data_IF_771849848331
#
_entry.id   IF_771849848331
#
_cell.length_a   1.000
_cell.length_b   1.000
_cell.length_c   1.000
_cell.angle_alpha   90.00
_cell.angle_beta   90.00
_cell.angle_gamma   90.00
#
_symmetry.space_group_name_H-M   'P 1'
#
loop_
_entity.id
_entity.type
_entity.pdbx_description
1 polymer ?
#
# COMPACT_ATOMS: atom_id res chain seq x y z
N UNK A 1 -59.83 15.86 33.39
CA UNK A 1 -59.64 14.93 32.72
C UNK A 1 -59.20 13.54 33.18
N UNK A 2 -60.37 12.46 33.50
CA UNK A 2 -59.94 11.54 33.80
C UNK A 2 -59.29 10.33 32.71
N UNK A 3 -57.99 10.00 33.73
CA UNK A 3 -57.09 9.34 33.02
C UNK A 3 -58.21 7.95 32.87
N UNK A 4 -58.45 7.55 31.58
CA UNK A 4 -59.35 6.61 31.67
C UNK A 4 -58.86 4.68 32.42
N UNK A 5 -59.96 4.50 32.56
CA UNK A 5 -59.63 3.31 33.53
C UNK A 5 -58.55 2.10 32.91
N UNK A 6 -57.88 1.43 33.92
CA UNK A 6 -57.25 0.20 33.02
C UNK A 6 -57.90 -0.89 32.69
N UNK A 7 -59.18 -1.00 32.50
CA UNK A 7 -60.21 -1.97 31.55
C UNK A 7 -60.65 -1.53 30.23
N UNK A 8 -60.81 0.24 30.45
CA UNK A 8 -61.22 0.70 29.25
C UNK A 8 -59.97 0.55 28.45
N UNK A 9 -58.72 0.79 29.12
CA UNK A 9 -57.37 1.12 28.08
C UNK A 9 -57.35 -0.73 27.36
N UNK A 10 -57.62 -1.57 28.00
CA UNK A 10 -57.49 -2.88 28.10
C UNK A 10 -58.55 -3.42 26.54
N UNK A 11 -60.04 -2.62 26.69
CA UNK A 11 -60.88 -2.48 26.05
C UNK A 11 -61.00 -2.01 24.38
N UNK A 12 -59.98 -1.01 24.39
CA UNK A 12 -59.62 -0.48 23.81
C UNK A 12 -58.51 -1.45 22.39
N UNK A 13 -57.40 -1.67 23.57
CA UNK A 13 -56.39 -2.27 22.97
C UNK A 13 -56.93 -3.31 22.40
N UNK A 14 -57.78 -4.23 22.84
CA UNK A 14 -57.99 -5.53 22.15
C UNK A 14 -59.32 -5.22 20.88
N UNK A 15 -60.38 -4.02 21.00
CA UNK A 15 -60.82 -3.85 20.00
C UNK A 15 -59.92 -3.46 18.61
N UNK A 16 -58.19 -2.84 19.04
CA UNK A 16 -57.09 -2.75 17.83
C UNK A 16 -57.06 -3.70 17.66
N UNK A 17 -56.57 -5.03 18.44
CA UNK A 17 -55.75 -6.45 17.92
C UNK A 17 -57.05 -7.39 17.43
N UNK A 18 -58.48 -6.97 17.58
CA UNK A 18 -59.02 -7.80 16.88
C UNK A 18 -59.71 -7.22 15.59
N UNK A 19 -59.61 -5.98 15.21
CA UNK A 19 -59.75 -5.38 14.26
C UNK A 19 -58.62 -5.73 13.08
N UNK A 20 -57.07 -5.57 14.03
CA UNK A 20 -55.96 -5.81 13.42
C UNK A 20 -55.76 -7.75 12.89
N UNK A 21 -56.37 -8.62 13.37
CA UNK A 21 -56.36 -9.70 12.95
C UNK A 21 -57.58 -10.51 11.98
N UNK A 22 -58.63 -9.35 11.40
CA UNK A 22 -58.92 -9.21 10.51
C UNK A 22 -58.67 -8.63 9.19
N UNK A 23 -57.65 -8.06 9.49
CA UNK A 23 -56.83 -6.94 8.38
C UNK A 23 -55.49 -7.49 8.25
N UNK A 24 -55.08 -8.66 8.84
CA UNK A 24 -53.62 -9.40 8.20
C UNK A 24 -52.40 -8.63 8.57
N UNK A 25 -52.78 -7.15 9.20
CA UNK A 25 -51.64 -6.47 9.78
C UNK A 25 -51.45 -6.03 11.13
N UNK A 26 -50.05 -6.01 11.90
CA UNK A 26 -49.99 -5.67 13.12
C UNK A 26 -50.52 -4.09 13.22
N UNK A 27 -51.78 -3.98 14.39
CA UNK A 27 -51.90 -2.73 14.87
C UNK A 27 -50.36 -1.71 15.55
N UNK A 28 -50.47 -0.60 15.33
CA UNK A 28 -49.98 0.64 16.12
C UNK A 28 -50.15 0.52 17.48
N UNK A 29 -49.33 -0.02 18.57
CA UNK A 29 -49.70 -0.42 20.17
C UNK A 29 -48.93 0.35 21.07
N UNK A 30 -48.07 1.51 20.00
CA UNK A 30 -47.99 2.68 21.19
C UNK A 30 -48.77 3.45 21.77
N UNK A 31 -48.42 3.26 23.22
CA UNK A 31 -48.86 4.34 23.80
C UNK A 31 -49.44 3.38 24.92
N UNK A 32 -50.10 2.08 24.86
CA UNK A 32 -50.51 1.20 26.08
C UNK A 32 -49.20 0.78 27.43
N UNK A 33 -50.03 0.38 27.86
CA UNK A 33 -48.73 -0.07 28.95
C UNK A 33 -48.32 -1.28 28.98
N UNK A 34 -47.31 -1.67 29.60
CA UNK A 34 -46.90 -3.52 29.40
C UNK A 34 -48.22 -4.48 30.15
N UNK A 35 -48.79 -3.80 31.43
CA UNK A 35 -49.98 -4.90 32.03
C UNK A 35 -51.58 -4.56 31.02
N UNK A 36 -51.58 -3.84 30.73
CA UNK A 36 -52.94 -3.66 29.05
C UNK A 36 -52.57 -4.15 28.21
N UNK A 37 -51.39 -4.08 27.75
CA UNK A 37 -51.05 -5.17 26.11
C UNK A 37 -51.11 -7.00 27.17
N UNK A 38 -50.37 -6.93 28.17
CA UNK A 38 -50.66 -8.66 28.37
C UNK A 38 -52.02 -9.02 28.77
N UNK A 39 -52.89 -8.24 28.74
CA UNK A 39 -54.51 -8.58 29.37
C UNK A 39 -55.40 -8.90 28.13
N UNK A 40 -54.69 -7.22 27.26
CA UNK A 40 -55.72 -7.64 25.56
C UNK A 40 -55.15 -8.55 25.04
N UNK A 41 -53.91 -8.91 24.94
CA UNK A 41 -53.23 -10.14 24.39
C UNK A 41 -53.77 -11.70 24.88
N UNK A 42 -53.90 -11.67 26.04
CA UNK A 42 -54.61 -12.98 26.64
C UNK A 42 -56.41 -13.03 26.60
N UNK A 43 -56.92 -12.04 26.55
CA UNK A 43 -58.27 -11.70 25.43
C UNK A 43 -58.23 -12.20 24.19
N UNK A 44 -57.52 -11.77 23.63
CA UNK A 44 -57.24 -11.99 22.16
C UNK A 44 -57.27 -13.70 21.97
N UNK A 45 -56.20 -14.07 23.14
CA UNK A 45 -55.77 -15.77 22.17
C UNK A 45 -57.17 -16.54 23.32
N UNK A 46 -57.81 -16.03 24.10
CA UNK A 46 -59.06 -16.36 24.86
C UNK A 46 -60.16 -16.75 23.58
N UNK A 47 -60.02 -15.80 22.80
CA UNK A 47 -61.30 -15.37 21.81
C UNK A 47 -61.16 -16.04 20.74
N UNK A 48 -59.79 -16.05 20.20
CA UNK A 48 -59.47 -16.83 18.93
C UNK A 48 -58.62 -17.88 18.87
N UNK A 49 -57.94 -18.56 20.06
CA UNK A 49 -57.39 -19.61 20.06
C UNK A 49 -55.82 -19.46 18.66
N UNK A 50 -55.84 -20.89 18.35
CA UNK A 50 -54.62 -20.58 17.31
C UNK A 50 -55.30 -19.91 16.22
N UNK A 51 -55.77 -18.71 15.63
CA UNK A 51 -56.14 -18.18 14.60
C UNK A 51 -55.62 -16.94 15.04
N UNK A 52 -55.24 -16.66 16.47
CA UNK A 52 -54.53 -15.09 16.82
C UNK A 52 -53.27 -15.68 16.56
N UNK A 53 -52.36 -16.26 16.34
CA UNK A 53 -51.01 -16.88 16.45
C UNK A 53 -49.85 -16.32 15.14
N UNK A 54 -51.00 -15.93 13.79
CA UNK A 54 -50.10 -15.26 13.24
C UNK A 54 -49.73 -13.73 13.40
N UNK A 55 -50.96 -13.26 13.78
CA UNK A 55 -50.68 -12.04 14.42
C UNK A 55 -49.88 -11.70 15.66
N UNK A 56 -50.03 -12.58 16.87
CA UNK A 56 -49.14 -12.73 17.81
C UNK A 56 -47.40 -12.80 16.97
N UNK A 57 -47.46 -13.57 16.32
CA UNK A 57 -46.19 -13.58 15.50
C UNK A 57 -45.66 -12.05 15.19
N UNK A 58 -46.15 -11.56 14.43
CA UNK A 58 -45.90 -10.52 13.35
C UNK A 58 -45.33 -9.55 14.21
N UNK A 59 -46.30 -9.29 15.37
CA UNK A 59 -46.29 -8.58 16.76
C UNK A 59 -44.81 -8.52 17.46
N UNK A 60 -44.25 -10.13 17.90
CA UNK A 60 -43.34 -10.45 18.34
C UNK A 60 -42.00 -10.26 17.74
N UNK A 61 -42.03 -9.88 15.79
CA UNK A 61 -40.98 -9.91 15.27
C UNK A 61 -40.52 -8.39 14.52
N UNK A 62 -41.90 -7.83 14.52
CA UNK A 62 -42.23 -6.51 14.28
C UNK A 62 -42.14 -5.24 15.08
N UNK A 63 -42.17 -5.71 16.74
CA UNK A 63 -42.26 -5.11 17.56
C UNK A 63 -40.89 -3.87 18.38
N UNK A 64 -40.79 -2.82 18.01
CA UNK A 64 -39.49 -1.85 18.59
C UNK A 64 -39.22 -1.97 19.93
N UNK A 65 -41.04 -1.76 20.87
CA UNK A 65 -41.19 -1.70 22.08
C UNK A 65 -40.43 -3.44 22.66
N UNK A 66 -39.05 -3.45 23.84
CA UNK A 66 -39.45 -4.31 24.35
C UNK A 66 -40.50 -5.57 25.41
N UNK A 67 -41.39 -3.93 26.13
CA UNK A 67 -42.71 -4.95 26.75
C UNK A 67 -43.43 -5.68 25.80
N UNK A 68 -44.12 -4.85 24.45
CA UNK A 68 -44.79 -5.50 23.81
C UNK A 68 -44.24 -6.40 22.89
N UNK A 69 -42.65 -6.59 22.59
CA UNK A 69 -42.22 -8.26 22.40
C UNK A 69 -42.32 -8.96 23.51
N UNK A 70 -42.03 -9.05 24.40
CA UNK A 70 -42.37 -10.13 25.66
C UNK A 70 -44.11 -10.43 25.67
N UNK A 71 -44.83 -9.31 25.56
CA UNK A 71 -46.10 -9.43 25.65
C UNK A 71 -46.58 -10.48 24.89
N UNK A 72 -46.04 -10.38 23.38
CA UNK A 72 -46.64 -11.26 22.48
C UNK A 72 -45.93 -12.47 22.47
N UNK A 73 -44.34 -12.55 22.75
CA UNK A 73 -43.68 -14.11 22.91
C UNK A 73 -44.36 -14.70 24.34
N UNK A 74 -44.93 -14.42 25.21
CA UNK A 74 -45.39 -14.84 26.33
C UNK A 74 -47.00 -15.71 25.36
N UNK A 75 -47.88 -14.86 24.88
CA UNK A 75 -48.97 -15.22 24.77
C UNK A 75 -48.69 -16.33 23.41
N UNK A 76 -47.70 -16.68 22.56
CA UNK A 76 -47.44 -17.32 22.15
C UNK A 76 -47.15 -18.43 22.80
N UNK A 77 -46.41 -18.66 23.80
CA UNK A 77 -45.65 -19.63 24.95
C UNK A 77 -47.14 -20.30 25.22
N UNK A 78 -47.89 -19.30 25.81
CA UNK A 78 -49.24 -19.60 26.56
C UNK A 78 -49.94 -20.71 24.97
N UNK A 79 -50.41 -20.34 24.24
CA UNK A 79 -50.94 -21.43 23.06
C UNK A 79 -50.37 -21.94 23.18
N UNK A 80 -48.40 -22.35 22.85
CA UNK A 80 -47.82 -23.86 22.51
C UNK A 80 -48.29 -24.56 24.07
N UNK A 81 -48.43 -24.07 25.05
CA UNK A 81 -48.41 -24.75 26.08
C UNK A 81 -50.11 -25.66 26.11
N UNK A 82 -50.96 -24.87 25.30
CA UNK A 82 -52.28 -25.06 25.73
C UNK A 82 -52.54 -25.97 24.35
N UNK A 83 -51.33 -26.96 23.93
CA UNK A 83 -51.77 -27.79 22.52
C UNK A 83 -51.96 -27.63 21.28
N UNK A 84 -51.50 -26.27 21.09
CA UNK A 84 -51.80 -25.70 19.93
C UNK A 84 -51.05 -25.54 18.51
N UNK A 85 -50.81 -26.36 17.75
CA UNK A 85 -49.54 -26.65 16.97
C UNK A 85 -49.18 -25.54 15.74
N UNK A 86 -48.42 -24.58 16.30
CA UNK A 86 -47.72 -23.39 16.18
C UNK A 86 -47.07 -23.72 14.62
N UNK A 87 -47.07 -23.57 13.17
CA UNK A 87 -46.07 -23.47 12.41
C UNK A 87 -44.37 -22.69 13.04
N UNK A 88 -44.10 -23.35 13.50
CA UNK A 88 -42.46 -23.24 13.49
C UNK A 88 -42.09 -22.29 12.75
N UNK A 89 -41.68 -21.03 13.12
CA UNK A 89 -40.86 -20.10 12.00
C UNK A 89 -39.86 -20.46 11.62
N UNK A 90 -38.92 -20.78 10.71
CA UNK A 90 -37.57 -21.40 10.66
C UNK A 90 -36.53 -20.24 10.78
N UNK A 91 -35.89 -20.51 11.86
CA UNK A 91 -35.15 -20.13 12.89
C UNK A 91 -34.20 -19.17 11.32
N UNK A 92 -33.48 -17.69 11.80
CA UNK A 92 -33.15 -16.79 11.14
C UNK A 92 -31.56 -17.22 11.37
N UNK A 93 -30.73 -17.75 10.35
CA UNK A 93 -29.65 -18.08 9.87
C UNK A 93 -28.52 -17.31 10.99
N UNK A 94 -28.13 -17.96 11.77
CA UNK A 94 -26.97 -17.78 12.57
C UNK A 94 -26.22 -16.91 12.02
N UNK A 95 -25.42 -15.46 11.60
CA UNK A 95 -24.54 -15.75 10.89
C UNK A 95 -23.18 -16.20 11.95
N UNK A 96 -22.02 -16.71 11.18
CA UNK A 96 -20.92 -17.00 11.78
C UNK A 96 -20.48 -15.88 12.88
N UNK A 97 -19.81 -16.04 14.28
CA UNK A 97 -19.13 -15.39 15.38
C UNK A 97 -17.90 -14.43 14.42
N UNK A 98 -17.30 -15.58 13.73
CA UNK A 98 -15.47 -14.98 12.94
C UNK A 98 -16.34 -14.99 11.65
N UNK A 99 -16.25 -13.68 11.36
CA UNK A 99 -16.25 -13.27 9.41
C UNK A 99 -14.97 -12.95 9.27
N UNK A 100 -14.64 -13.86 8.50
CA UNK A 100 -12.96 -13.74 7.61
C UNK A 100 -12.95 -12.37 7.13
N UNK A 101 -12.20 -11.59 7.63
CA UNK A 101 -12.00 -10.52 6.81
C UNK A 101 -11.09 -10.42 5.63
N UNK A 102 -11.09 -9.81 4.77
CA UNK A 102 -10.29 -9.78 3.63
C UNK A 102 -9.07 -8.91 3.93
N UNK A 103 -7.62 -9.63 4.04
CA UNK A 103 -6.34 -9.00 4.22
C UNK A 103 -6.16 -7.96 3.45
N UNK A 104 -6.26 -6.89 4.54
CA UNK A 104 -5.89 -5.07 3.86
C UNK A 104 -4.85 -5.06 4.51
N UNK A 105 -3.84 -4.04 3.23
CA UNK A 105 -2.67 -3.28 3.98
C UNK A 105 -2.96 -2.28 4.25
N UNK A 106 -2.78 -1.95 6.00
CA UNK A 106 -2.71 -1.28 6.81
C UNK A 106 -1.73 0.18 7.02
N UNK A 107 -0.28 -0.37 6.71
CA UNK A 107 0.64 0.42 7.36
C UNK A 107 2.01 -0.25 5.84
N UNK A 108 2.83 0.61 5.41
CA UNK A 108 3.99 0.25 4.42
C UNK A 108 5.51 1.07 4.65
N UNK A 109 6.43 0.51 4.71
CA UNK A 109 7.71 1.42 4.44
C UNK A 109 8.34 0.77 3.60
N UNK A 110 9.15 1.72 3.00
CA UNK A 110 10.24 1.84 1.68
C UNK A 110 11.94 2.23 2.43
N UNK A 111 12.70 1.81 1.78
CA UNK A 111 13.91 2.21 1.43
C UNK A 111 13.72 2.86 0.55
N UNK A 112 15.64 4.21 1.15
CA UNK A 112 16.06 4.35 -0.11
C UNK A 112 16.33 3.50 -1.11
N UNK A 113 16.06 4.17 -2.85
CA UNK A 113 16.23 3.77 -3.92
C UNK A 113 18.02 3.63 -4.11
N UNK A 114 18.53 2.42 -4.45
CA UNK A 114 20.36 2.40 -4.47
C UNK A 114 20.57 2.88 -6.33
N UNK A 115 21.99 3.46 -6.42
CA UNK A 115 22.19 3.55 -7.97
C UNK A 115 21.83 2.43 -8.88
N UNK A 116 21.54 0.94 -8.33
CA UNK A 116 21.27 0.19 -9.00
C UNK A 116 19.83 -0.30 -9.66
N UNK A 117 18.78 0.79 -8.78
CA UNK A 117 17.57 0.64 -8.92
C UNK A 117 16.96 -0.20 -7.87
N UNK A 118 17.92 -0.78 -6.80
CA UNK A 118 17.16 -1.71 -5.87
C UNK A 118 16.96 -0.61 -4.65
N UNK A 119 15.39 -1.63 -4.25
CA UNK A 119 14.89 -1.13 -3.16
C UNK A 119 14.16 -2.02 -2.28
N UNK A 120 14.12 -1.84 -0.66
CA UNK A 120 13.49 -2.73 0.14
C UNK A 120 12.28 -2.32 0.25
N UNK A 121 10.82 -3.05 0.53
CA UNK A 121 9.65 -2.49 0.69
C UNK A 121 8.86 -3.29 1.67
N UNK A 122 8.65 -2.92 2.94
CA UNK A 122 7.64 -3.71 4.04
C UNK A 122 6.12 -3.19 3.43
N UNK A 123 5.50 -4.27 3.74
CA UNK A 123 4.04 -4.43 3.72
C UNK A 123 3.33 -5.34 4.82
N UNK A 124 2.23 -4.42 5.64
CA UNK A 124 1.65 -4.84 6.84
C UNK A 124 0.84 -4.84 6.24
N UNK A 125 0.25 -6.32 6.18
CA UNK A 125 -1.50 -6.80 6.03
C UNK A 125 -2.24 -6.98 7.38
N UNK A 126 -3.73 -6.66 7.48
CA UNK A 126 -4.57 -6.98 8.79
C UNK A 126 -5.89 -8.04 8.06
N UNK A 127 -6.11 -9.00 8.52
CA UNK A 127 -6.89 -9.57 8.11
C UNK A 127 -7.56 -11.11 8.63
N UNK A 128 -7.90 -12.00 7.38
CA UNK A 128 -8.16 -12.96 7.63
C UNK A 128 -8.98 -13.45 9.18
N UNK A 129 -8.60 -14.69 9.51
CA UNK A 129 -9.57 -15.25 10.89
C UNK A 129 -8.74 -14.96 11.97
N UNK A 130 -9.14 -14.30 12.66
CA UNK A 130 -8.72 -13.09 14.18
C UNK A 130 -8.12 -12.01 14.12
N UNK A 131 -7.60 -11.19 12.49
CA UNK A 131 -6.86 -10.23 12.52
C UNK A 131 -5.97 -9.99 12.67
N UNK A 132 -5.26 -11.55 12.11
CA UNK A 132 -3.69 -11.45 12.20
C UNK A 132 -2.88 -10.63 11.39
N UNK A 133 -1.77 -10.20 12.07
CA UNK A 133 -0.78 -9.25 11.28
C UNK A 133 -0.04 -10.22 10.61
N UNK A 134 0.10 -9.77 9.01
CA UNK A 134 1.25 -10.50 7.99
C UNK A 134 2.37 -9.63 7.62
N UNK A 135 3.34 -9.77 7.81
CA UNK A 135 4.74 -8.86 7.18
C UNK A 135 5.13 -9.62 5.84
N UNK A 136 5.17 -8.31 4.70
CA UNK A 136 5.02 -8.82 3.59
C UNK A 136 6.46 -8.22 3.53
N UNK A 137 7.83 -8.55 3.06
CA UNK A 137 9.00 -8.23 2.84
C UNK A 137 9.24 -8.40 1.61
N UNK A 138 10.02 -7.21 0.88
CA UNK A 138 10.21 -7.39 -0.44
C UNK A 138 12.11 -6.12 -1.29
N UNK A 139 12.36 -7.08 -1.85
CA UNK A 139 13.39 -6.45 -2.37
C UNK A 139 12.72 -6.07 -4.03
N UNK A 140 12.31 -5.38 -4.56
CA UNK A 140 12.05 -4.65 -5.69
C UNK A 140 13.42 -3.86 -6.39
N UNK A 141 13.52 -4.33 -7.93
CA UNK A 141 14.50 -3.42 -8.61
C UNK A 141 13.69 -3.35 -9.86
N UNK A 142 13.87 -2.06 -10.41
CA UNK A 142 13.38 -1.16 -11.88
C UNK A 142 13.24 -1.38 -12.98
N UNK A 143 14.66 -2.73 -13.26
CA UNK A 143 14.48 -3.25 -14.25
C UNK A 143 14.79 -4.52 -14.35
N UNK A 144 14.71 -5.22 -13.05
CA UNK A 144 15.07 -6.89 -12.80
C UNK A 144 13.25 -7.47 -12.22
N UNK A 145 12.68 -6.44 -11.52
CA UNK A 145 11.40 -6.73 -11.16
C UNK A 145 11.10 -7.30 -9.79
N UNK A 146 10.65 -8.25 -9.19
CA UNK A 146 10.74 -8.45 -7.56
C UNK A 146 11.95 -9.52 -7.65
N UNK A 147 13.12 -9.22 -7.00
CA UNK A 147 14.83 -9.86 -6.64
C UNK A 147 14.18 -10.67 -5.27
N UNK A 148 13.59 -10.23 -4.03
CA UNK A 148 12.85 -10.96 -3.27
C UNK A 148 11.77 -11.35 -2.54
N UNK A 149 11.42 -12.05 -1.73
CA UNK A 149 9.95 -12.17 -1.26
C UNK A 149 10.29 -12.81 0.15
N UNK A 150 10.06 -12.27 1.24
CA UNK A 150 9.98 -12.89 2.61
C UNK A 150 9.12 -12.37 3.40
N UNK A 151 8.81 -12.51 4.49
CA UNK A 151 8.30 -12.55 5.72
C UNK A 151 7.00 -13.71 6.26
N UNK A 152 6.01 -13.05 6.95
CA UNK A 152 4.78 -13.90 7.80
C UNK A 152 4.48 -13.43 8.50
N UNK A 153 4.25 -13.79 9.56
CA UNK A 153 2.95 -13.62 11.07
C UNK A 153 3.65 -12.89 11.94
N UNK A 154 3.51 -11.64 12.19
CA UNK A 154 4.39 -10.65 13.32
C UNK A 154 3.32 -9.89 14.37
N UNK A 155 3.89 -10.18 15.81
CA UNK A 155 3.37 -9.00 16.35
C UNK A 155 3.65 -7.67 16.36
N UNK A 156 3.02 -7.03 17.28
CA UNK A 156 3.47 -5.51 17.02
C UNK A 156 5.05 -5.40 17.53
N UNK A 157 4.85 -5.45 18.25
CA UNK A 157 6.23 -5.72 19.50
C UNK A 157 7.61 -6.38 18.86
N UNK A 158 7.28 -6.95 17.66
CA UNK A 158 8.15 -8.08 17.02
C UNK A 158 8.56 -6.74 15.83
N UNK A 159 7.43 -6.41 15.33
CA UNK A 159 7.58 -5.28 14.22
C UNK A 159 8.46 -3.98 14.45
N UNK A 160 7.83 -2.97 15.82
CA UNK A 160 8.92 -2.29 16.37
C UNK A 160 10.06 -2.25 16.83
N UNK A 161 10.30 -3.84 17.08
CA UNK A 161 11.81 -4.17 16.99
C UNK A 161 12.99 -4.16 15.89
N UNK A 162 12.21 -4.74 14.92
CA UNK A 162 12.48 -4.85 13.52
C UNK A 162 13.18 -3.64 12.75
N UNK A 163 11.78 -2.65 13.32
CA UNK A 163 11.68 -1.29 12.90
C UNK A 163 12.91 -0.66 12.69
N UNK A 164 13.00 -0.77 14.63
CA UNK A 164 14.41 0.19 15.30
C UNK A 164 15.41 -0.25 14.54
N UNK A 165 15.56 -1.97 14.87
CA UNK A 165 17.00 -2.46 13.96
C UNK A 165 17.69 -2.08 12.31
N UNK A 166 16.48 -1.81 12.20
CA UNK A 166 16.71 -1.29 9.98
C UNK A 166 17.15 0.03 10.80
N UNK A 167 16.79 0.84 11.34
CA UNK A 167 16.98 2.53 11.25
C UNK A 167 18.60 2.75 12.06
N UNK A 168 18.61 1.49 12.66
CA UNK A 168 20.04 1.84 13.54
C UNK A 168 21.02 0.99 12.85
N UNK A 169 21.08 -0.49 11.65
CA UNK A 169 22.30 -0.53 11.16
C UNK A 169 22.35 -0.38 9.81
N UNK A 170 20.63 -0.24 9.12
CA UNK A 170 20.90 0.07 7.47
C UNK A 170 21.07 1.51 7.26
N UNK A 171 22.05 1.60 5.97
CA UNK A 171 22.84 2.31 5.38
C UNK A 171 21.56 3.83 4.79
N UNK A 172 20.56 3.09 4.18
CA UNK A 172 19.76 3.90 3.39
C UNK A 172 18.53 4.00 4.56
N UNK A 173 17.93 5.43 4.79
CA UNK A 173 16.81 5.43 5.79
C UNK A 173 15.36 4.73 4.83
N UNK A 174 14.91 4.16 5.91
CA UNK A 174 13.67 3.68 6.15
C UNK A 174 12.33 4.82 6.54
N UNK A 175 11.62 4.62 5.78
CA UNK A 175 10.36 6.17 5.92
C UNK A 175 8.96 5.19 5.88
N UNK A 176 8.18 5.34 6.60
CA UNK A 176 6.91 5.25 6.53
C UNK A 176 5.85 5.58 5.32
N UNK A 177 4.70 5.10 4.49
CA UNK A 177 4.48 5.40 3.21
C UNK A 177 2.97 4.47 3.18
N UNK A 178 2.33 5.40 2.65
CA UNK A 178 0.94 5.39 1.99
C UNK A 178 0.99 3.61 1.82
N UNK A 179 0.28 2.78 1.88
CA UNK A 179 0.42 1.55 1.80
C UNK A 179 -0.08 0.82 0.07
N UNK A 180 -1.46 2.03 -0.39
CA UNK A 180 -1.71 1.83 -1.78
C UNK A 180 0.03 2.46 -3.04
N UNK A 181 0.66 3.08 -1.85
CA UNK A 181 1.93 3.34 -2.97
C UNK A 181 3.15 2.42 -3.24
N UNK A 182 3.03 2.11 -2.05
CA UNK A 182 4.05 0.73 -1.97
C UNK A 182 3.29 -0.21 -2.83
N UNK A 183 2.53 -0.71 -2.65
CA UNK A 183 1.40 -1.78 -3.41
C UNK A 183 1.20 -1.70 -4.59
N UNK A 184 1.27 -0.09 -5.22
CA UNK A 184 1.51 0.11 -6.96
C UNK A 184 3.23 -0.10 -7.24
N UNK A 185 4.49 -0.36 -6.76
CA UNK A 185 5.89 -0.61 -6.71
C UNK A 185 5.54 -1.60 -6.92
N UNK A 186 4.86 -2.74 -6.19
CA UNK A 186 4.85 -3.97 -6.32
C UNK A 186 3.99 -4.56 -7.64
N UNK A 187 2.96 -4.15 -8.03
CA UNK A 187 2.37 -4.17 -9.14
C UNK A 187 3.31 -4.15 -10.48
N UNK A 188 4.08 -2.86 -10.58
CA UNK A 188 5.06 -2.34 -11.49
C UNK A 188 5.90 -2.94 -11.63
N UNK A 189 6.31 -3.79 -10.53
CA UNK A 189 7.56 -4.97 -10.66
C UNK A 189 7.07 -6.18 -11.13
N UNK A 190 5.64 -6.55 -10.81
CA UNK A 190 4.88 -7.52 -11.44
C UNK A 190 4.59 -7.71 -12.46
N UNK A 191 4.61 -6.09 -13.33
CA UNK A 191 4.14 -6.08 -14.51
C UNK A 191 5.52 -5.86 -15.00
N UNK A 192 6.57 -5.62 -14.89
CA UNK A 192 7.78 -5.76 -15.52
C UNK A 192 8.46 -6.78 -15.52
N UNK A 193 7.75 -8.26 -14.68
CA UNK A 193 8.12 -9.78 -14.97
C UNK A 193 7.14 -10.36 -16.19
N UNK A 194 6.22 -9.92 -15.90
CA UNK A 194 5.38 -10.25 -17.44
C UNK A 194 5.81 -9.75 -18.96
N UNK A 195 6.23 -8.46 -18.74
CA UNK A 195 6.85 -7.85 -20.12
C UNK A 195 7.83 -8.85 -20.44
N UNK A 196 8.66 -9.09 -19.79
CA UNK A 196 9.88 -9.75 -19.80
C UNK A 196 9.30 -11.28 -19.91
N UNK A 197 8.70 -11.80 -19.61
CA UNK A 197 8.43 -13.15 -19.94
C UNK A 197 8.96 -14.36 -18.54
N UNK A 198 9.48 -13.25 -17.57
CA UNK A 198 9.73 -14.10 -16.55
C UNK A 198 8.94 -14.14 -15.14
N UNK A 199 8.98 -14.59 -14.49
CA UNK A 199 8.37 -14.70 -13.03
C UNK A 199 9.10 -14.79 -11.73
N UNK A 200 8.33 -13.68 -11.07
CA UNK A 200 9.00 -13.56 -9.63
C UNK A 200 9.36 -14.67 -8.66
N UNK A 201 10.16 -14.74 -7.76
CA UNK A 201 10.83 -15.81 -6.43
C UNK A 201 9.67 -16.45 -6.39
N UNK A 202 9.81 -17.83 -6.06
CA UNK A 202 8.84 -18.70 -5.42
C UNK A 202 8.02 -18.30 -4.87
N UNK A 203 8.67 -17.88 -3.59
CA UNK A 203 8.38 -16.82 -1.94
C UNK A 203 7.46 -16.33 -2.38
N UNK A 204 7.83 -15.56 -3.44
CA UNK A 204 6.32 -14.39 -4.13
C UNK A 204 5.35 -15.07 -3.89
N UNK A 205 5.21 -16.14 -4.14
CA UNK A 205 3.42 -17.28 -4.74
C UNK A 205 2.60 -16.81 -3.69
N UNK A 206 3.36 -17.29 -2.19
CA UNK A 206 2.17 -16.49 -1.06
C UNK A 206 1.61 -15.07 -0.64
N UNK A 207 2.65 -14.68 -1.66
CA UNK A 207 2.12 -13.11 -1.14
C UNK A 207 1.02 -12.39 -2.39
N UNK A 208 0.94 -13.46 -4.00
CA UNK A 208 0.46 -12.94 -5.03
C UNK A 208 -1.03 -12.64 -5.13
N UNK A 209 -1.56 -13.20 -3.95
CA UNK A 209 -3.11 -13.06 -3.67
C UNK A 209 -3.34 -11.15 -3.00
N UNK A 210 -2.60 -10.64 -2.49
CA UNK A 210 -2.52 -9.45 -1.77
C UNK A 210 -2.58 -8.26 -3.23
N UNK A 211 -2.30 -8.79 -3.99
CA UNK A 211 -1.59 -7.73 -5.50
C UNK A 211 -2.25 -8.03 -7.02
N UNK A 212 -3.48 -8.79 -6.53
CA UNK A 212 -4.36 -9.78 -7.51
C UNK A 212 -5.07 -8.70 -8.06
N UNK A 213 -5.54 -7.58 -7.15
CA UNK A 213 -6.29 -6.35 -8.25
C UNK A 213 -4.94 -5.29 -8.78
N UNK A 214 -5.15 -5.05 -9.76
CA UNK A 214 -3.66 -3.43 -10.18
C UNK A 214 -4.59 -2.23 -9.14
N UNK A 215 -3.64 -2.28 -8.30
CA UNK A 215 -3.74 -0.81 -7.60
C UNK A 215 -3.92 0.38 -7.96
N UNK A 216 -5.07 1.07 -7.72
CA UNK A 216 -4.94 2.26 -7.90
C UNK A 216 -3.75 3.18 -8.67
N UNK A 217 -3.34 3.76 -9.85
CA UNK A 217 -2.18 3.79 -10.11
C UNK A 217 -1.54 5.44 -9.03
N UNK A 218 -1.07 5.18 -8.10
CA UNK A 218 -0.31 6.82 -7.29
C UNK A 218 -0.40 7.53 -8.17
N UNK A 219 -0.93 8.93 -7.76
CA UNK A 219 -1.30 10.17 -8.81
C UNK A 219 -0.06 10.89 -9.07
N UNK A 220 1.12 10.26 -8.46
CA UNK A 220 1.96 10.74 -8.37
C UNK A 220 3.45 10.59 -8.87
N UNK A 221 3.68 10.00 -10.13
CA UNK A 221 4.23 9.43 -10.83
C UNK A 221 4.44 10.35 -12.40
N UNK A 222 3.94 11.96 -12.32
CA UNK A 222 4.80 12.93 -12.93
C UNK A 222 5.73 13.02 -12.40
N UNK A 223 6.56 12.93 -12.26
CA UNK A 223 7.95 14.30 -12.28
C UNK A 223 7.21 15.51 -13.28
N UNK A 224 6.48 15.97 -12.12
CA UNK A 224 5.60 17.43 -12.79
C UNK A 224 7.04 17.73 -13.42
N UNK A 225 6.70 18.04 -14.67
CA UNK A 225 7.58 18.96 -15.26
C UNK A 225 7.45 20.55 -15.10
N UNK A 226 8.03 20.39 -13.34
CA UNK A 226 7.84 21.89 -13.02
C UNK A 226 8.99 22.77 -13.24
N UNK A 227 9.21 23.84 -13.73
CA UNK A 227 10.27 24.87 -14.18
C UNK A 227 11.43 24.16 -13.00
N UNK A 228 12.98 23.41 -14.25
CA UNK A 228 13.47 23.61 -14.00
C UNK A 228 14.46 24.72 -13.05
N UNK A 229 14.83 25.11 -12.23
CA UNK A 229 15.28 25.77 -11.43
C UNK A 229 16.72 25.72 -11.87
N UNK A 230 17.47 26.44 -12.81
CA UNK A 230 18.51 26.49 -12.60
C UNK A 230 19.76 26.65 -11.77
N UNK A 231 19.36 26.94 -10.99
CA UNK A 231 20.51 27.07 -9.14
C UNK A 231 20.34 25.69 -8.65
N UNK A 232 19.53 25.57 -8.13
CA UNK A 232 19.32 23.78 -8.46
C UNK A 232 19.75 22.93 -9.01
N UNK A 233 19.98 23.17 -10.19
CA UNK A 233 20.06 22.07 -11.23
C UNK A 233 21.85 21.99 -11.28
N UNK A 234 22.83 23.43 -10.93
CA UNK A 234 24.47 23.67 -11.11
C UNK A 234 24.78 23.09 -10.04
N UNK A 235 24.01 23.31 -8.95
CA UNK A 235 24.66 22.28 -7.65
C UNK A 235 24.29 20.50 -6.77
N UNK A 236 23.24 20.21 -8.30
CA UNK A 236 23.20 18.63 -8.66
C UNK A 236 24.10 18.00 -8.50
N UNK A 237 24.89 17.96 -8.84
CA UNK A 237 26.35 16.84 -8.26
C UNK A 237 26.69 16.83 -6.90
N UNK A 238 26.26 17.94 -5.82
CA UNK A 238 26.27 17.69 -4.43
C UNK A 238 25.76 16.62 -4.19
N UNK A 239 24.71 16.28 -4.47
CA UNK A 239 23.72 14.76 -3.48
C UNK A 239 24.72 13.38 -3.78
N UNK A 240 25.88 13.90 -4.61
CA UNK A 240 26.49 12.27 -5.12
C UNK A 240 27.16 12.23 -3.77
N UNK A 241 27.82 13.11 -3.07
CA UNK A 241 28.33 13.76 -1.67
C UNK A 241 27.71 12.83 -0.89
N UNK A 242 26.34 12.67 -0.54
CA UNK A 242 25.43 12.36 0.44
C UNK A 242 25.70 11.02 1.04
N UNK A 243 25.60 10.26 1.96
CA UNK A 243 25.82 8.98 1.84
C UNK A 243 25.30 7.81 1.49
N UNK A 244 23.72 8.42 1.32
CA UNK A 244 22.69 7.71 0.43
C UNK A 244 22.98 7.28 -0.87
N UNK A 245 23.91 8.08 -1.33
CA UNK A 245 24.27 8.52 -3.11
C UNK A 245 25.65 7.75 -3.57
N UNK A 246 26.09 7.29 -2.43
CA UNK A 246 27.44 6.88 -2.25
C UNK A 246 27.79 5.41 -3.45
N UNK A 247 26.56 5.17 -3.12
CA UNK A 247 26.97 3.57 -4.34
C UNK A 247 26.22 4.35 -5.62
N UNK A 248 25.96 5.37 -6.13
CA UNK A 248 25.46 5.78 -7.20
C UNK A 248 26.69 5.86 -8.23
N UNK A 249 26.77 5.63 -9.50
CA UNK A 249 27.69 5.78 -10.28
C UNK A 249 27.34 4.66 -11.82
N UNK A 250 27.92 5.04 -12.89
CA UNK A 250 27.61 3.83 -13.92
C UNK A 250 28.37 2.88 -13.74
N UNK A 251 27.41 1.71 -13.90
CA UNK A 251 28.38 0.43 -13.73
C UNK A 251 30.18 0.43 -14.49
N UNK A 252 31.05 0.28 -13.90
CA UNK A 252 31.99 0.23 -14.28
C UNK A 252 32.44 -1.27 -15.53
N UNK A 253 31.23 -1.98 -15.21
CA UNK A 253 31.40 -3.38 -16.58
C UNK A 253 30.71 -2.92 -17.41
N UNK A 254 30.28 -1.45 -17.92
CA UNK A 254 29.79 -1.48 -19.45
C UNK A 254 30.37 -0.24 -20.06
N UNK A 255 31.34 0.25 -18.92
CA UNK A 255 32.40 1.50 -19.48
C UNK A 255 33.61 0.88 -19.57
N UNK A 256 34.33 -0.09 -19.33
CA UNK A 256 35.75 -0.59 -19.59
C UNK A 256 36.67 -0.01 -20.35
N UNK A 257 36.36 -0.13 -21.43
CA UNK A 257 36.95 0.61 -22.09
C UNK A 257 36.84 2.01 -22.17
N UNK A 258 35.94 2.74 -22.03
CA UNK A 258 36.06 4.26 -21.48
C UNK A 258 37.65 4.91 -20.41
N UNK A 259 37.15 3.51 -19.43
CA UNK A 259 38.10 3.60 -18.68
C UNK A 259 39.36 3.79 -18.97
N UNK A 260 39.33 2.77 -19.72
CA UNK A 260 40.96 2.33 -19.74
C UNK A 260 41.35 3.49 -20.53
N UNK A 261 41.00 4.35 -21.52
CA UNK A 261 41.13 5.41 -22.62
C UNK A 261 41.10 6.71 -21.39
N UNK A 262 40.54 6.55 -20.62
CA UNK A 262 40.81 7.79 -19.61
C UNK A 262 42.43 7.51 -19.04
N UNK A 263 42.65 6.84 -18.88
CA UNK A 263 44.07 6.08 -17.72
C UNK A 263 44.66 6.72 -18.82
N UNK A 264 44.69 5.88 -19.89
CA UNK A 264 46.04 6.55 -21.22
C UNK A 264 45.82 7.97 -21.44
N UNK A 265 44.96 8.34 -21.40
CA UNK A 265 44.80 10.06 -22.12
C UNK A 265 45.64 10.61 -20.30
N UNK A 266 45.68 10.36 -19.30
CA UNK A 266 45.99 10.49 -17.79
C UNK A 266 47.70 10.45 -17.82
N UNK A 267 47.85 8.92 -18.46
CA UNK A 267 49.33 8.90 -18.18
C UNK A 267 50.15 8.77 -19.61
N UNK A 268 49.59 9.59 -20.68
CA UNK A 268 50.36 10.19 -21.48
C UNK A 268 51.23 11.30 -21.46
N UNK A 269 52.85 10.69 -21.69
CA UNK A 269 53.77 11.16 -21.30
C UNK A 269 54.15 12.28 -22.34
N UNK A 270 53.46 12.72 -23.80
CA UNK A 270 53.12 13.88 -24.41
C UNK A 270 53.37 15.07 -23.55
N UNK A 271 54.51 16.00 -24.12
CA UNK A 271 54.34 17.47 -23.34
C UNK A 271 53.64 17.82 -24.09
N UNK A 272 51.65 17.70 -23.97
CA UNK A 272 50.89 18.43 -24.35
C UNK A 272 50.50 19.30 -23.27
N UNK A 273 49.95 20.44 -23.16
CA UNK A 273 49.33 21.22 -22.44
C UNK A 273 48.14 21.02 -21.57
N UNK A 274 48.19 21.39 -20.35
CA UNK A 274 46.76 20.70 -19.29
C UNK A 274 45.53 20.88 -20.09
N UNK A 275 45.61 21.98 -20.78
CA UNK A 275 44.28 22.37 -21.74
C UNK A 275 44.05 20.99 -22.20
N UNK A 276 45.11 20.78 -23.13
CA UNK A 276 44.59 19.14 -24.35
C UNK A 276 43.82 17.76 -23.71
N UNK A 277 45.48 17.88 -22.40
CA UNK A 277 44.65 16.70 -21.10
C UNK A 277 43.06 16.73 -20.99
N UNK A 278 42.89 17.55 -20.74
CA UNK A 278 41.04 18.18 -19.79
C UNK A 278 40.20 18.01 -21.09
N UNK A 279 40.64 18.47 -21.83
CA UNK A 279 39.53 18.38 -23.45
C UNK A 279 39.12 17.04 -23.55
N UNK A 280 40.84 16.35 -23.83
CA UNK A 280 40.33 14.78 -23.90
C UNK A 280 39.87 14.12 -23.31
N UNK A 281 40.09 14.17 -21.52
CA UNK A 281 39.12 13.50 -20.54
C UNK A 281 37.63 14.32 -20.32
N UNK A 282 37.27 15.20 -20.86
CA UNK A 282 35.97 15.60 -21.05
C UNK A 282 35.10 15.32 -22.23
N UNK A 283 35.93 14.94 -23.43
CA UNK A 283 35.01 14.15 -24.47
C UNK A 283 34.96 12.98 -24.31
N UNK A 284 35.89 11.94 -23.26
CA UNK A 284 35.93 10.59 -22.53
C UNK A 284 34.12 10.64 -22.22
N UNK A 285 34.43 11.59 -21.14
CA UNK A 285 33.12 11.29 -20.15
C UNK A 285 31.93 12.00 -21.12
N UNK A 286 31.57 13.13 -22.27
CA UNK A 286 31.13 13.30 -22.93
C UNK A 286 30.70 11.45 -24.03
N UNK A 287 31.33 11.37 -24.08
CA UNK A 287 30.70 9.88 -24.96
C UNK A 287 30.22 8.89 -24.03
N UNK A 288 30.54 8.68 -22.73
CA UNK A 288 30.36 7.79 -21.84
C UNK A 288 28.48 8.24 -21.59
N UNK A 289 29.04 9.34 -21.37
CA UNK A 289 26.92 10.12 -21.25
C UNK A 289 25.93 9.62 -22.52
N UNK A 290 26.73 9.94 -23.40
CA UNK A 290 25.66 9.59 -24.77
C UNK A 290 25.41 8.04 -25.00
N UNK A 291 26.09 7.08 -24.34
CA UNK A 291 26.00 5.63 -24.37
C UNK A 291 25.34 5.49 -23.58
N UNK A 292 25.40 5.99 -22.19
CA UNK A 292 24.54 5.30 -21.06
C UNK A 292 23.39 5.78 -20.32
N UNK A 293 23.22 7.50 -20.76
CA UNK A 293 22.18 8.42 -20.84
C UNK A 293 21.13 8.00 -21.84
N UNK A 294 21.35 7.49 -22.76
CA UNK A 294 19.72 7.08 -23.76
C UNK A 294 18.27 7.35 -23.07
N UNK A 295 17.55 7.87 -23.81
CA UNK A 295 16.29 8.06 -23.27
C UNK A 295 15.23 7.61 -22.28
N UNK A 296 15.54 5.99 -22.48
CA UNK A 296 15.04 5.06 -20.98
C UNK A 296 15.67 5.22 -20.38
N UNK A 297 17.33 5.19 -20.34
CA UNK A 297 17.90 5.60 -18.95
C UNK A 297 17.80 6.69 -18.73
N UNK A 298 17.42 7.61 -18.71
CA UNK A 298 17.43 8.90 -18.49
C UNK A 298 16.42 9.09 -17.40
N UNK A 299 14.69 8.12 -18.21
CA UNK A 299 14.00 8.25 -17.51
C UNK A 299 14.05 7.47 -16.47
N UNK A 300 14.87 6.10 -16.38
CA UNK A 300 14.86 5.56 -15.03
C UNK A 300 15.77 6.05 -14.17
N UNK A 301 16.96 6.92 -14.61
CA UNK A 301 17.41 7.95 -13.75
C UNK A 301 16.63 8.85 -13.16
N UNK A 302 15.81 9.51 -13.62
CA UNK A 302 14.79 10.42 -13.31
C UNK A 302 14.07 9.60 -12.28
N UNK A 303 13.62 9.10 -12.75
CA UNK A 303 12.84 8.50 -11.42
C UNK A 303 13.09 7.67 -10.25
N UNK A 304 14.36 7.50 -10.07
CA UNK A 304 15.49 6.91 -8.95
C UNK A 304 15.54 8.04 -8.42
N UNK A 305 15.85 9.42 -8.79
CA UNK A 305 16.51 10.56 -8.26
C UNK A 305 14.74 11.49 -7.57
N UNK A 306 13.79 11.16 -8.15
CA UNK A 306 12.25 11.70 -8.00
C UNK A 306 12.04 10.92 -6.70
N UNK A 307 12.38 9.28 -6.86
CA UNK A 307 12.22 8.41 -5.50
C UNK A 307 12.96 8.91 -4.29
N UNK A 308 14.20 9.12 -4.20
CA UNK A 308 15.23 9.35 -3.39
C UNK A 308 14.82 11.65 -2.87
N UNK A 309 14.30 12.33 -3.83
CA UNK A 309 13.30 13.25 -3.33
C UNK A 309 12.98 12.95 -2.50
N UNK A 310 11.40 11.95 -2.51
CA UNK A 310 10.45 12.02 -1.36
C UNK A 310 11.14 11.36 -0.24
N UNK A 311 12.09 10.68 -0.20
CA UNK A 311 12.80 9.79 0.56
C UNK A 311 13.42 10.98 1.88
N UNK A 312 14.42 12.20 1.27
CA UNK A 312 14.79 13.42 1.76
C UNK A 312 13.65 14.02 2.31
N UNK A 313 12.58 13.98 1.65
CA UNK A 313 11.61 14.98 2.12
C UNK A 313 10.78 14.19 3.58
N UNK A 314 10.42 13.26 3.45
CA UNK A 314 9.81 12.14 4.54
C UNK A 314 10.91 12.62 5.82
N UNK A 315 12.00 12.49 5.82
CA UNK A 315 13.40 12.84 6.38
C UNK A 315 13.68 14.10 7.37
N UNK A 316 12.81 14.47 6.52
CA UNK A 316 13.18 16.32 6.69
C UNK A 316 14.22 17.07 6.20
N UNK A 317 14.84 16.46 5.40
CA UNK A 317 16.31 16.99 4.41
C UNK A 317 15.70 17.61 3.18
N UNK A 318 15.33 18.86 3.19
CA UNK A 318 14.45 19.73 2.25
C UNK A 318 15.26 20.18 1.35
N UNK A 319 16.68 20.59 1.38
CA UNK A 319 17.49 20.85 0.04
C UNK A 319 18.03 19.99 -0.27
N UNK A 320 18.15 18.32 -0.08
CA UNK A 320 18.53 17.66 -0.55
C UNK A 320 17.45 17.21 -1.39
N UNK A 321 16.09 17.45 -1.05
CA UNK A 321 14.75 16.50 -1.66
C UNK A 321 14.69 17.68 -3.13
N UNK A 322 14.95 18.98 -2.56
CA UNK A 322 15.09 19.66 -3.77
C UNK A 322 15.90 19.64 -4.92
N UNK A 323 17.14 19.37 -4.21
CA UNK A 323 18.25 19.15 -5.35
C UNK A 323 18.55 17.90 -6.15
N UNK A 324 17.89 16.59 -5.67
CA UNK A 324 17.30 15.22 -5.94
C UNK A 324 15.89 15.89 -7.71
N UNK A 325 15.12 16.82 -7.16
CA UNK A 325 13.78 16.42 -7.42
C UNK A 325 13.90 17.68 -9.11
N UNK A 326 14.90 18.50 -8.54
CA UNK A 326 15.45 19.38 -9.49
C UNK A 326 16.13 18.45 -10.51
N UNK A 327 17.06 17.59 -10.16
CA UNK A 327 18.10 16.91 -11.63
C UNK A 327 17.28 15.92 -11.78
N UNK A 328 15.52 15.25 -10.93
CA UNK A 328 14.69 13.99 -11.53
C UNK A 328 14.19 14.95 -13.20
N UNK A 329 14.01 16.23 -12.96
CA UNK A 329 13.37 17.14 -13.91
C UNK A 329 13.87 17.50 -14.62
N UNK A 330 15.48 17.84 -14.66
CA UNK A 330 16.33 17.68 -15.87
C UNK A 330 16.43 16.70 -16.65
N UNK A 331 16.61 15.45 -16.19
CA UNK A 331 16.82 14.18 -17.01
C UNK A 331 15.50 13.92 -17.10
N UNK A 332 14.02 13.95 -16.62
CA UNK A 332 12.99 14.04 -17.23
C UNK A 332 12.65 14.57 -19.07
N UNK A 333 12.69 15.70 -18.78
CA UNK A 333 13.01 16.88 -20.22
C UNK A 333 13.93 16.66 -20.46
N UNK A 334 13.23 15.99 -22.16
CA UNK A 334 13.99 15.42 -23.19
C UNK A 334 14.54 16.59 -24.25
N UNK A 335 14.12 17.56 -24.33
CA UNK A 335 14.83 19.01 -24.98
C UNK A 335 16.15 19.20 -24.53
N UNK A 336 16.61 18.85 -23.06
CA UNK A 336 18.17 19.14 -22.21
C UNK A 336 18.81 17.87 -23.12
N UNK A 337 20.14 18.64 -23.38
CA UNK A 337 20.83 17.56 -23.57
C UNK A 337 21.54 16.80 -22.18
N UNK A 338 21.60 15.59 -21.67
CA UNK A 338 21.74 15.08 -20.57
C UNK A 338 23.57 15.01 -20.37
N UNK A 339 24.82 15.56 -21.10
CA UNK A 339 26.02 16.24 -20.80
C UNK A 339 26.22 17.20 -20.26
N UNK A 340 25.29 18.46 -20.41
CA UNK A 340 24.59 19.48 -19.42
C UNK A 340 23.81 19.73 -18.18
N UNK A 341 23.74 18.40 -17.54
CA UNK A 341 23.45 17.93 -16.36
C UNK A 341 24.60 17.64 -15.30
N UNK A 342 24.78 18.61 -14.60
CA UNK A 342 25.84 18.60 -13.58
C UNK A 342 26.05 16.98 -12.55
N UNK A 343 24.83 16.57 -12.15
CA UNK A 343 24.73 15.00 -11.86
C UNK A 343 24.76 14.25 -12.74
N UNK A 344 24.65 13.98 -13.84
CA UNK A 344 25.09 13.34 -14.82
C UNK A 344 26.60 13.21 -15.43
N UNK A 345 27.15 14.49 -15.43
CA UNK A 345 28.55 14.22 -15.69
C UNK A 345 29.47 13.78 -14.10
N UNK A 346 28.72 13.98 -13.10
CA UNK A 346 29.11 13.59 -12.14
C UNK A 346 29.55 11.99 -11.79
N UNK A 347 28.38 11.57 -11.77
CA UNK A 347 27.94 10.07 -12.24
C UNK A 347 28.49 9.37 -12.77
N UNK A 348 29.05 9.74 -14.39
CA UNK A 348 29.45 9.47 -15.59
C UNK A 348 31.23 9.39 -14.78
N UNK A 349 31.37 10.46 -14.11
CA UNK A 349 32.78 10.61 -13.60
C UNK A 349 33.14 9.61 -12.67
N UNK A 350 32.68 9.25 -11.59
CA UNK A 350 32.74 8.78 -10.76
C UNK A 350 32.71 6.51 -11.03
N UNK A 351 31.81 6.94 -12.27
CA UNK A 351 31.64 5.31 -12.43
C UNK A 351 33.18 4.93 -13.39
N UNK A 352 33.75 6.10 -14.26
CA UNK A 352 35.11 6.02 -14.58
C UNK A 352 36.25 5.85 -13.60
N UNK A 353 36.31 6.68 -12.89
CA UNK A 353 37.63 6.92 -11.69
C UNK A 353 37.11 5.35 -11.30
N UNK A 354 35.74 4.42 -10.83
CA UNK A 354 35.80 3.22 -10.07
C UNK A 354 36.24 2.59 -11.17
N UNK A 355 35.95 2.31 -12.52
CA UNK A 355 36.22 1.80 -13.64
C UNK A 355 38.07 1.85 -14.05
N UNK A 356 38.71 2.71 -13.54
CA UNK A 356 40.16 3.04 -13.50
C UNK A 356 40.36 2.38 -12.61
N UNK A 357 39.92 2.16 -11.28
CA UNK A 357 40.64 1.19 -10.33
C UNK A 357 40.60 -0.43 -10.56
N UNK A 358 39.56 -0.56 -11.35
CA UNK A 358 39.12 -2.14 -11.64
C UNK A 358 40.32 -2.62 -12.53
N UNK A 359 41.15 -1.58 -13.73
CA UNK A 359 41.35 -1.72 -14.91
C UNK A 359 43.41 -1.84 -13.92
N UNK A 360 43.37 -1.30 -12.98
CA UNK A 360 44.64 -1.16 -12.16
C UNK A 360 44.75 -2.64 -11.45
N UNK A 361 43.55 -3.19 -11.31
CA UNK A 361 43.59 -4.14 -10.83
C UNK A 361 43.39 -4.40 -8.76
N UNK A 362 43.44 -2.62 -8.32
CA UNK A 362 43.19 -2.18 -6.87
C UNK A 362 41.44 -2.97 -6.30
N UNK A 363 40.71 -2.50 -7.72
CA UNK A 363 39.21 -3.06 -7.47
C UNK A 363 38.95 -4.65 -7.74
N UNK A 364 37.81 -5.55 -7.47
CA UNK A 364 37.72 -6.48 -8.72
C UNK A 364 36.19 -5.99 -9.50
N UNK A 365 36.04 -6.16 -10.64
CA UNK A 365 35.08 -5.66 -11.14
C UNK A 365 33.70 -6.56 -10.46
N UNK A 366 33.27 -7.99 -10.08
CA UNK A 366 32.61 -8.28 -9.32
C UNK A 366 32.05 -7.67 -7.96
N UNK A 367 32.73 -7.05 -7.25
CA UNK A 367 32.84 -6.38 -6.07
C UNK A 367 32.19 -4.43 -6.73
N UNK A 368 32.34 -4.41 -7.63
CA UNK A 368 31.77 -2.94 -7.94
C UNK A 368 30.77 -3.15 -9.35
N UNK A 369 30.80 -3.81 -10.11
CA UNK A 369 29.55 -4.59 -11.06
C UNK A 369 28.45 -4.49 -10.37
N UNK A 370 27.30 -4.24 -10.70
CA UNK A 370 25.95 -4.41 -10.37
C UNK A 370 24.73 -4.56 -10.96
N UNK A 371 25.04 -5.24 -12.16
CA UNK A 371 24.24 -5.88 -13.02
C UNK A 371 23.40 -6.86 -12.29
N UNK A 372 21.81 -6.94 -12.38
CA UNK A 372 21.21 -7.69 -11.98
C UNK A 372 21.50 -9.19 -12.45
N UNK A 373 21.91 -10.15 -11.65
CA UNK A 373 21.92 -11.77 -11.77
C UNK A 373 20.55 -12.14 -12.80
N UNK A 374 20.46 -12.06 -14.00
CA UNK A 374 19.33 -12.19 -14.59
C UNK A 374 19.09 -14.25 -14.55
N UNK A 375 18.49 -14.92 -13.59
CA UNK A 375 18.23 -16.21 -13.53
C UNK A 375 17.26 -16.19 -14.42
#
# INVERSE_FOLDING_TARGET
>A
MTSPSAREAEAACLLSLEGALAAGEPPDLVGYTGEVLEGALQALVKRHGAAAAPLLRAIADGARAKPTRKAAKRALYRLAQAGVALPLSAPAPIAPVVRRRAEQPIRAWLSGIDGTGSRAVWILFEGGLGGQLQLCSLLLNDEAGVLEAAGGSITRKRLEAELRHLREHQKLPWVETDPARASALVGEALALHARMGSEPPPEFSRWRRFFALPPARPADDAAQAGEVDSHLLDRSAELLELPELAGWFVDPGQIHEDALALLQARESRLVVSDQIKGEREAAIVDAVIDKQFTGEARRRWARRLAEMALIFRSTGREEAARLAGGAAAALADPSRTARHIPFVRALAMRGLEIGTEVALGRVKLPEVSRAPTRT
#
